data_IF_948419089372
#
_entry.id   IF_948419089372
#
_cell.length_a   1.000
_cell.length_b   1.000
_cell.length_c   1.000
_cell.angle_alpha   90.00
_cell.angle_beta   90.00
_cell.angle_gamma   90.00
#
_symmetry.space_group_name_H-M   'P 1'
#
loop_
_entity.id
_entity.type
_entity.pdbx_description
1 polymer ?
#
# COMPACT_ATOMS: atom_id res chain seq x y z
N UNK A 1 -31.32 2.08 1.67
CA UNK A 1 -31.52 3.40 1.54
C UNK A 1 -30.45 4.35 1.44
N UNK A 2 -30.31 4.62 2.76
CA UNK A 2 -29.24 5.55 3.07
C UNK A 2 -27.72 5.85 1.98
N UNK A 3 -27.33 4.59 2.07
CA UNK A 3 -26.27 3.99 1.07
C UNK A 3 -26.47 3.83 -0.23
N UNK A 4 -28.02 4.07 -0.90
CA UNK A 4 -28.03 3.72 -2.52
C UNK A 4 -27.73 5.38 -2.84
N UNK A 5 -28.15 6.22 -1.67
CA UNK A 5 -28.62 7.98 -2.04
C UNK A 5 -27.05 8.20 -2.21
N UNK A 6 -26.03 8.16 -0.96
CA UNK A 6 -25.30 8.41 -1.31
C UNK A 6 -24.27 7.93 -2.03
N UNK A 7 -24.07 6.75 -2.59
CA UNK A 7 -23.59 5.96 -3.93
C UNK A 7 -23.88 7.02 -4.66
N UNK A 8 -25.41 7.25 -5.06
CA UNK A 8 -25.86 7.80 -6.13
C UNK A 8 -25.17 9.39 -6.45
N UNK A 9 -24.92 9.99 -5.40
CA UNK A 9 -24.82 11.00 -5.05
C UNK A 9 -22.99 11.02 -5.63
N UNK A 10 -22.50 10.23 -5.21
CA UNK A 10 -20.60 9.92 -5.19
C UNK A 10 -20.41 9.68 -6.45
N UNK A 11 -21.33 8.98 -7.15
CA UNK A 11 -20.84 8.39 -8.84
C UNK A 11 -21.05 9.36 -9.72
N UNK A 12 -22.14 10.79 -9.44
CA UNK A 12 -22.05 12.02 -10.06
C UNK A 12 -20.95 12.69 -10.13
N UNK A 13 -20.31 12.59 -8.86
CA UNK A 13 -19.68 13.58 -8.49
C UNK A 13 -17.82 13.29 -9.19
N UNK A 14 -17.22 14.45 -9.42
CA UNK A 14 -15.69 13.55 -9.48
C UNK A 14 -15.05 13.20 -8.80
N UNK A 15 -14.55 11.97 -9.30
CA UNK A 15 -13.62 10.82 -8.40
C UNK A 15 -12.69 11.10 -7.46
N UNK A 16 -12.05 11.80 -8.05
CA UNK A 16 -10.96 12.47 -6.70
C UNK A 16 -11.85 13.56 -5.95
N UNK A 17 -12.61 14.40 -6.30
CA UNK A 17 -13.34 15.35 -4.97
C UNK A 17 -14.36 14.14 -4.74
N UNK A 18 -14.81 13.17 -4.56
CA UNK A 18 -15.65 12.37 -3.93
C UNK A 18 -15.03 11.36 -2.90
N UNK A 19 -13.36 10.81 -3.58
CA UNK A 19 -12.05 11.09 -2.36
C UNK A 19 -11.52 11.73 -1.25
N UNK A 20 -11.72 12.92 -2.19
CA UNK A 20 -11.45 13.86 -0.87
C UNK A 20 -12.71 14.47 0.48
N UNK A 21 -13.86 14.38 0.02
CA UNK A 21 -15.17 14.30 0.17
C UNK A 21 -14.89 12.90 1.52
N UNK A 22 -14.48 12.19 1.30
CA UNK A 22 -14.78 10.97 2.08
C UNK A 22 -13.45 11.11 2.93
N UNK A 23 -12.41 11.57 2.48
CA UNK A 23 -11.27 11.65 3.46
C UNK A 23 -11.96 12.54 4.45
N UNK A 24 -12.10 13.72 4.21
CA UNK A 24 -12.93 14.73 5.29
C UNK A 24 -13.79 14.13 6.08
N UNK A 25 -14.48 13.76 5.78
CA UNK A 25 -15.77 12.87 6.71
C UNK A 25 -15.15 11.84 7.48
N UNK A 26 -13.97 11.08 7.22
CA UNK A 26 -13.53 10.64 8.00
C UNK A 26 -12.45 11.48 9.07
N UNK A 27 -12.19 12.30 8.93
CA UNK A 27 -10.74 12.97 9.49
C UNK A 27 -11.87 13.58 10.31
N UNK A 28 -13.31 13.86 10.27
CA UNK A 28 -14.15 15.11 10.90
C UNK A 28 -14.85 13.82 11.93
N UNK A 29 -14.38 12.57 11.97
CA UNK A 29 -15.47 11.99 12.59
C UNK A 29 -16.78 11.98 12.64
N UNK A 30 -17.39 12.38 11.59
CA UNK A 30 -18.68 12.49 11.01
C UNK A 30 -19.64 11.32 10.66
N UNK A 31 -19.11 10.56 10.61
CA UNK A 31 -19.18 8.75 10.08
C UNK A 31 -19.86 8.06 11.69
N UNK A 32 -20.91 7.82 12.05
CA UNK A 32 -21.64 7.59 13.42
C UNK A 32 -20.88 5.97 13.39
N UNK A 33 -19.63 5.97 13.68
CA UNK A 33 -19.02 4.54 13.84
C UNK A 33 -19.66 3.49 14.90
N UNK A 34 -20.36 4.40 15.92
CA UNK A 34 -20.91 3.36 17.26
C UNK A 34 -22.32 2.44 16.82
N UNK A 35 -23.31 2.98 15.07
CA UNK A 35 -23.85 2.38 14.58
C UNK A 35 -23.20 1.15 13.99
N UNK A 36 -21.75 1.16 13.39
CA UNK A 36 -21.17 -0.16 12.63
C UNK A 36 -20.42 -0.96 13.07
N UNK A 37 -20.72 -0.96 14.34
CA UNK A 37 -20.15 -2.02 15.10
C UNK A 37 -20.53 -3.47 14.91
N UNK A 38 -18.98 -3.82 13.87
CA UNK A 38 -18.40 -4.95 13.13
C UNK A 38 -17.82 -5.53 14.30
N UNK A 39 -18.72 -7.04 14.81
CA UNK A 39 -18.45 -7.95 15.86
C UNK A 39 -16.75 -8.47 14.52
N UNK A 40 -16.14 -8.76 15.26
CA UNK A 40 -14.97 -10.04 14.33
C UNK A 40 -14.76 -11.05 14.87
N UNK A 41 -15.14 -12.03 13.87
CA UNK A 41 -15.10 -13.08 14.69
C UNK A 41 -13.36 -13.47 15.16
N UNK A 42 -13.14 -14.24 16.23
CA UNK A 42 -12.36 -14.91 16.76
C UNK A 42 -11.39 -16.20 15.68
N UNK A 43 -12.43 -16.64 14.89
CA UNK A 43 -12.05 -17.50 14.02
C UNK A 43 -11.34 -16.75 12.57
N UNK A 44 -11.35 -15.52 12.15
CA UNK A 44 -10.59 -14.79 11.54
C UNK A 44 -9.49 -14.34 11.55
N UNK A 45 -8.64 -14.38 13.17
CA UNK A 45 -7.63 -13.74 13.57
C UNK A 45 -6.57 -15.05 12.80
N UNK A 46 -5.51 -13.97 12.10
CA UNK A 46 -4.46 -14.61 11.35
C UNK A 46 -3.33 -14.09 11.70
N UNK A 47 -1.84 -14.83 12.02
CA UNK A 47 -1.01 -14.30 12.16
C UNK A 47 0.29 -14.42 10.82
N UNK A 48 0.54 -13.40 10.53
CA UNK A 48 1.10 -13.43 8.96
C UNK A 48 2.19 -12.37 9.62
N UNK A 49 3.59 -12.79 9.07
CA UNK A 49 4.96 -11.94 9.27
C UNK A 49 5.61 -11.42 10.60
N UNK A 50 4.76 -12.28 11.75
CA UNK A 50 4.64 -12.06 13.18
C UNK A 50 3.74 -11.04 13.54
N UNK A 51 3.08 -10.20 13.03
CA UNK A 51 2.01 -9.79 13.30
C UNK A 51 0.66 -10.34 13.59
N UNK A 52 -0.07 -10.05 14.62
CA UNK A 52 -1.72 -10.69 14.91
C UNK A 52 -2.67 -10.13 13.96
N UNK A 53 -3.31 -10.11 13.40
CA UNK A 53 -4.06 -9.94 12.76
C UNK A 53 -5.50 -9.83 13.31
N UNK A 54 -6.67 -8.86 13.42
CA UNK A 54 -7.52 -10.14 13.97
C UNK A 54 -8.66 -9.88 13.07
N UNK A 55 -8.46 -9.86 11.61
CA UNK A 55 -8.76 -10.42 10.66
C UNK A 55 -8.06 -10.22 9.34
N UNK A 56 -8.37 -10.86 8.25
CA UNK A 56 -7.60 -10.86 7.11
C UNK A 56 -8.28 -9.35 5.96
N UNK A 57 -8.93 -8.86 6.44
CA UNK A 57 -9.28 -7.19 5.51
C UNK A 57 -8.46 -6.31 6.17
N UNK A 58 -7.98 -5.58 5.01
CA UNK A 58 -7.01 -4.39 5.76
C UNK A 58 -7.60 -3.63 4.19
N UNK A 59 -7.45 -2.35 4.40
CA UNK A 59 -7.21 -0.95 3.40
C UNK A 59 -6.20 -0.80 3.08
N UNK A 60 -5.73 -0.97 1.69
CA UNK A 60 -4.79 -0.86 1.03
C UNK A 60 -4.46 0.71 0.68
N UNK A 61 -3.12 0.81 0.26
CA UNK A 61 -2.11 1.98 0.06
C UNK A 61 -3.05 2.28 -1.45
N UNK A 62 -3.52 3.95 -0.93
CA UNK A 62 -3.91 4.54 -2.51
C UNK A 62 -5.16 5.45 -2.12
N UNK A 63 -5.69 4.74 -0.44
CA UNK A 63 -6.71 5.25 -0.47
C UNK A 63 -6.54 6.99 0.67
N UNK A 64 -6.02 6.18 1.59
CA UNK A 64 -5.00 7.30 2.84
C UNK A 64 -3.80 7.34 2.48
N UNK A 65 -3.38 8.21 1.54
CA UNK A 65 -2.25 8.64 0.31
C UNK A 65 -0.87 9.33 1.63
N UNK A 66 -1.66 10.00 2.82
CA UNK A 66 -1.30 10.96 3.51
C UNK A 66 -0.88 10.60 4.91
N UNK A 67 -1.62 9.68 5.20
CA UNK A 67 -1.43 9.39 6.72
C UNK A 67 -2.73 10.51 7.54
N UNK A 68 -3.87 10.40 6.71
CA UNK A 68 -5.07 11.47 7.56
C UNK A 68 -6.07 11.12 8.57
N UNK A 69 -6.08 9.51 7.54
CA UNK A 69 -7.74 8.92 8.92
C UNK A 69 -7.58 7.46 8.84
N UNK A 70 -5.96 6.70 8.73
CA UNK A 70 -6.00 5.66 9.08
C UNK A 70 -6.69 5.35 10.54
N UNK A 71 -6.37 5.73 11.37
CA UNK A 71 -6.78 5.20 12.68
C UNK A 71 -8.70 5.23 12.63
N UNK A 72 -9.12 5.97 11.77
CA UNK A 72 -10.30 5.95 11.56
C UNK A 72 -11.30 5.12 10.85
N UNK A 73 -9.85 4.17 9.73
CA UNK A 73 -10.22 2.99 9.30
C UNK A 73 -10.36 1.87 10.01
N UNK A 74 -10.00 1.75 10.49
CA UNK A 74 -9.86 0.34 12.01
C UNK A 74 -11.04 0.34 12.46
N UNK A 75 -11.99 1.78 12.78
CA UNK A 75 -13.50 1.90 13.05
C UNK A 75 -14.52 1.34 12.05
N UNK A 76 -14.12 1.21 10.74
CA UNK A 76 -14.81 0.23 9.77
C UNK A 76 -14.86 -1.28 9.83
N UNK A 77 -13.81 -2.00 10.76
CA UNK A 77 -13.53 -3.23 10.64
C UNK A 77 -12.48 -3.45 9.98
N UNK A 78 -11.84 -3.12 9.26
CA UNK A 78 -10.59 -3.10 8.90
C UNK A 78 -9.71 -3.48 10.06
N UNK A 79 -8.96 -4.59 9.84
CA UNK A 79 -7.89 -4.99 10.61
C UNK A 79 -5.97 -4.27 10.85
N UNK A 80 -6.30 -3.83 9.23
CA UNK A 80 -4.85 -2.78 9.18
C UNK A 80 -5.07 -2.13 8.24
N UNK A 81 -4.37 -0.63 8.35
CA UNK A 81 -3.97 0.17 7.11
C UNK A 81 -3.01 0.15 6.39
N UNK A 82 -2.43 0.15 4.98
CA UNK A 82 -1.52 0.64 4.77
C UNK A 82 -1.75 1.87 3.97
N UNK A 83 -1.12 2.63 4.14
CA UNK A 83 -0.56 4.10 4.03
C UNK A 83 -0.14 4.61 2.80
N UNK A 84 -0.05 5.90 1.83
CA UNK A 84 0.65 5.91 1.08
C UNK A 84 0.33 5.95 -0.27
N UNK A 85 1.19 5.79 -1.69
CA UNK A 85 2.69 5.83 -1.79
C UNK A 85 3.10 6.70 -1.29
N UNK A 86 3.87 6.85 -0.13
CA UNK A 86 4.54 8.15 0.15
C UNK A 86 6.66 8.28 -0.44
N UNK A 87 6.17 9.19 -0.64
CA UNK A 87 7.61 9.43 -1.82
C UNK A 87 8.64 10.72 -0.71
N UNK A 88 9.97 10.37 -0.85
CA UNK A 88 10.81 11.27 -0.12
C UNK A 88 10.15 12.80 -0.68
N UNK A 89 9.95 13.37 -1.16
CA UNK A 89 9.72 14.99 -1.81
C UNK A 89 7.80 14.60 -2.09
N UNK A 90 7.56 15.86 -1.24
CA UNK A 90 6.01 16.19 -2.22
C UNK A 90 5.78 15.97 -3.18
N UNK A 91 4.97 15.28 -3.64
CA UNK A 91 4.46 15.40 -5.58
C UNK A 91 3.42 15.09 -5.67
N UNK A 92 2.21 15.94 -6.82
CA UNK A 92 1.35 16.60 -6.98
C UNK A 92 0.22 14.96 -8.02
N UNK A 93 1.60 14.25 -8.19
CA UNK A 93 1.04 13.31 -9.19
C UNK A 93 1.14 13.55 -10.51
N UNK A 94 0.31 12.69 -11.48
CA UNK A 94 -0.02 13.68 -13.22
C UNK A 94 -1.17 14.20 -13.22
N UNK A 95 -1.21 14.59 -13.98
CA UNK A 95 -2.33 15.87 -14.27
C UNK A 95 -3.49 15.24 -14.84
N UNK A 96 -4.40 15.84 -14.32
CA UNK A 96 -5.94 15.44 -14.21
C UNK A 96 -6.90 15.76 -15.62
N UNK A 97 -7.52 15.40 -15.55
CA UNK A 97 -8.50 14.19 -15.19
C UNK A 97 -7.00 12.72 -15.09
N UNK A 98 -7.41 11.95 -14.10
CA UNK A 98 -6.58 11.00 -14.06
C UNK A 98 -7.19 9.96 -13.18
N UNK A 99 -8.59 9.49 -12.76
CA UNK A 99 -9.11 8.47 -12.59
C UNK A 99 -10.64 8.69 -13.09
N UNK A 100 -10.94 7.40 -13.55
CA UNK A 100 -11.89 7.01 -14.80
C UNK A 100 -12.67 6.28 -14.40
N UNK A 101 -13.96 6.27 -13.82
CA UNK A 101 -15.07 5.29 -13.82
C UNK A 101 -15.27 4.51 -14.53
N UNK A 102 -15.69 3.44 -15.19
CA UNK A 102 -16.31 2.31 -15.68
C UNK A 102 -17.50 1.60 -14.93
N UNK A 103 -18.74 2.71 -15.50
CA UNK A 103 -19.71 2.46 -14.82
C UNK A 103 -20.41 0.78 -14.71
N UNK A 104 -20.32 0.82 -16.60
CA UNK A 104 -20.79 -0.37 -17.04
C UNK A 104 -19.75 -1.82 -16.52
N UNK A 105 -18.81 -1.44 -16.56
CA UNK A 105 -18.20 -2.92 -16.16
C UNK A 105 -17.65 -2.73 -14.85
N UNK A 106 -17.77 -1.85 -13.72
CA UNK A 106 -17.89 -1.77 -12.56
C UNK A 106 -16.92 -1.37 -11.71
N UNK A 107 -15.54 -0.70 -12.66
CA UNK A 107 -14.30 -0.85 -12.48
C UNK A 107 -13.93 0.51 -12.35
N UNK A 108 -12.86 0.43 -11.76
CA UNK A 108 -11.84 2.18 -11.82
C UNK A 108 -11.00 2.35 -12.46
N UNK A 109 -10.42 2.95 -13.41
CA UNK A 109 -8.53 2.95 -14.08
C UNK A 109 -8.60 4.80 -12.79
N UNK A 110 -7.22 4.17 -13.08
CA UNK A 110 -6.47 5.11 -12.78
C UNK A 110 -4.77 5.67 -13.68
N UNK A 111 -4.58 6.46 -13.73
CA UNK A 111 -3.39 7.57 -13.74
C UNK A 111 -2.55 8.06 -12.51
N UNK A 112 -2.32 8.06 -11.22
CA UNK A 112 -2.13 9.38 -10.33
C UNK A 112 -1.07 9.49 -10.17
N UNK A 113 0.10 8.64 -10.22
CA UNK A 113 1.52 8.97 -10.19
C UNK A 113 1.85 9.47 -8.77
N UNK A 114 1.42 8.73 -8.00
CA UNK A 114 1.63 8.90 -6.46
C UNK A 114 1.90 10.27 -6.10
N UNK A 115 0.57 11.11 -6.08
CA UNK A 115 -0.08 12.50 -5.15
C UNK A 115 0.10 11.83 -3.86
N UNK A 116 1.04 12.74 -3.22
CA UNK A 116 1.49 12.68 -1.32
C UNK A 116 2.36 13.90 -0.74
N UNK A 117 2.22 14.45 0.48
CA UNK A 117 2.64 15.35 1.04
C UNK A 117 3.98 14.85 1.21
N UNK A 118 4.64 13.67 0.80
CA UNK A 118 5.89 13.43 1.06
C UNK A 118 6.29 13.09 2.37
N UNK A 119 7.38 12.14 2.88
CA UNK A 119 7.51 11.31 3.73
C UNK A 119 7.51 12.44 5.08
N UNK A 120 8.63 13.95 5.11
CA UNK A 120 8.60 14.32 6.39
C UNK A 120 7.23 14.65 7.37
N UNK A 121 5.73 15.28 6.29
CA UNK A 121 4.50 15.71 6.84
C UNK A 121 4.17 14.46 7.05
N UNK A 122 4.06 13.48 6.26
CA UNK A 122 3.49 12.16 6.95
C UNK A 122 3.91 11.68 7.90
N UNK A 123 5.26 11.57 8.28
CA UNK A 123 5.57 10.87 9.24
C UNK A 123 5.18 12.00 10.50
N UNK A 124 4.94 13.03 10.33
CA UNK A 124 4.98 14.39 10.99
C UNK A 124 3.69 14.02 11.85
N UNK A 125 2.94 13.96 10.86
CA UNK A 125 1.03 13.07 11.15
C UNK A 125 0.91 11.64 11.65
N UNK A 126 1.54 11.35 11.64
CA UNK A 126 1.77 9.67 12.24
C UNK A 126 2.28 9.97 13.89
N UNK A 127 3.25 10.68 14.05
CA UNK A 127 3.58 11.01 15.32
C UNK A 127 2.97 11.80 16.52
N UNK A 128 2.11 12.86 15.62
CA UNK A 128 1.31 14.00 16.08
C UNK A 128 -0.25 12.39 16.43
N UNK A 129 -0.97 11.72 15.84
CA UNK A 129 -1.78 10.93 15.55
C UNK A 129 -1.37 9.22 16.14
N UNK A 130 -1.01 9.20 17.14
CA UNK A 130 -0.09 7.33 17.37
C UNK A 130 -1.14 6.52 16.39
N UNK A 131 -0.45 5.16 16.26
CA UNK A 131 -1.75 4.06 15.57
C UNK A 131 -2.39 3.47 16.70
N UNK A 132 -3.53 2.81 16.47
CA UNK A 132 -4.15 2.23 17.45
C UNK A 132 -4.73 0.87 16.66
N UNK A 133 -3.56 0.56 15.74
CA UNK A 133 -3.94 -0.55 15.46
C UNK A 133 -2.73 -0.80 14.33
N UNK A 134 -2.83 -2.28 13.41
CA UNK A 134 -1.82 -2.07 12.61
C UNK A 134 -1.76 -1.30 10.86
N UNK A 135 -0.35 -0.94 11.36
CA UNK A 135 -0.72 -0.11 10.21
C UNK A 135 0.93 0.15 9.41
N UNK A 136 0.31 -0.53 8.04
CA UNK A 136 1.38 -0.49 7.11
C UNK A 136 2.17 0.99 6.11
N UNK A 137 3.12 1.09 5.88
CA UNK A 137 3.48 2.30 5.18
C UNK A 137 4.05 1.78 3.52
N UNK A 138 3.45 2.27 2.74
CA UNK A 138 3.69 2.47 1.25
C UNK A 138 4.67 3.26 0.93
N UNK A 139 5.53 2.75 0.41
CA UNK A 139 7.11 3.70 -0.04
C UNK A 139 7.09 3.16 -1.61
N UNK A 140 7.59 4.65 -1.99
CA UNK A 140 7.84 4.43 -3.66
C UNK A 140 8.71 5.80 -4.02
N UNK A 141 9.57 6.16 -5.02
CA UNK A 141 10.79 6.97 -5.19
C UNK A 141 9.70 8.04 -5.64
N UNK A 142 10.39 9.25 -5.51
CA UNK A 142 9.39 10.22 -6.37
C UNK A 142 9.63 10.36 -7.73
N UNK A 143 8.87 10.77 -8.84
CA UNK A 143 8.74 10.50 -10.44
C UNK A 143 10.04 10.87 -11.32
N UNK A 144 11.16 11.88 -10.64
CA UNK A 144 11.95 12.60 -11.42
C UNK A 144 12.94 11.17 -11.01
N UNK A 145 13.38 10.46 -9.74
CA UNK A 145 13.95 9.15 -9.38
C UNK A 145 13.71 8.05 -9.50
N UNK A 146 12.58 7.68 -10.14
CA UNK A 146 11.87 6.57 -10.34
C UNK A 146 12.83 5.17 -10.59
N UNK A 147 13.88 5.22 -11.34
CA UNK A 147 14.82 4.06 -11.36
C UNK A 147 16.25 4.36 -10.21
N UNK A 148 15.80 5.08 -9.67
CA UNK A 148 17.00 5.13 -8.20
C UNK A 148 16.40 4.57 -7.00
N UNK A 149 17.57 3.57 -6.39
CA UNK A 149 16.78 3.06 -5.23
C UNK A 149 17.01 3.72 -3.76
N UNK A 150 17.75 5.01 -3.92
CA UNK A 150 17.76 6.13 -2.84
C UNK A 150 16.74 6.80 -2.15
N UNK A 151 15.62 6.65 -3.30
CA UNK A 151 14.36 7.10 -2.31
C UNK A 151 13.74 6.66 -1.74
N UNK A 152 13.57 4.83 -1.63
CA UNK A 152 13.41 3.70 -0.82
C UNK A 152 13.89 4.04 0.24
N UNK A 153 15.33 4.29 0.15
CA UNK A 153 16.42 4.09 1.71
C UNK A 153 16.11 5.42 2.52
N UNK A 154 15.46 6.25 1.48
CA UNK A 154 15.59 7.76 2.68
C UNK A 154 14.25 7.77 2.94
N UNK A 155 12.81 7.01 2.04
CA UNK A 155 11.85 6.74 3.07
C UNK A 155 11.59 5.88 4.27
N UNK A 156 12.55 4.81 3.85
CA UNK A 156 12.72 3.85 5.33
C UNK A 156 13.38 4.12 5.86
N UNK A 157 14.32 4.80 6.40
CA UNK A 157 14.88 5.95 7.42
C UNK A 157 14.24 6.50 8.12
N UNK A 158 13.45 7.36 7.60
CA UNK A 158 12.38 8.45 8.24
C UNK A 158 11.29 7.64 8.76
N UNK A 159 10.83 6.54 8.01
CA UNK A 159 9.02 6.17 8.53
C UNK A 159 9.20 4.38 8.71
N UNK A 160 10.30 3.45 8.95
CA UNK A 160 11.00 2.19 9.68
C UNK A 160 9.60 2.63 11.15
N UNK A 161 10.02 3.24 12.27
CA UNK A 161 9.74 2.73 13.33
C UNK A 161 8.06 3.48 13.62
N UNK A 162 7.68 4.20 13.06
CA UNK A 162 6.15 4.14 12.44
C UNK A 162 5.30 2.96 12.55
N UNK A 163 6.08 2.33 11.25
CA UNK A 163 4.87 1.26 10.52
C UNK A 163 5.25 -0.15 11.53
N UNK A 164 4.15 -0.89 11.33
CA UNK A 164 4.02 -2.39 11.49
C UNK A 164 4.81 -2.71 10.58
N UNK A 165 4.70 -2.87 9.79
CA UNK A 165 5.24 -3.43 8.18
C UNK A 165 5.64 -2.39 7.37
N UNK A 166 6.52 -2.48 6.31
CA UNK A 166 6.76 -1.53 5.18
C UNK A 166 6.11 -2.03 3.66
N UNK A 167 5.74 -1.46 2.88
CA UNK A 167 5.50 -2.11 1.56
C UNK A 167 6.21 -1.29 0.70
N UNK A 168 6.93 -1.99 -0.04
CA UNK A 168 8.08 -1.03 -0.97
C UNK A 168 7.54 -1.47 -2.56
N UNK A 169 7.09 -0.48 -3.02
CA UNK A 169 5.83 -0.30 -4.50
C UNK A 169 7.18 0.01 -5.66
N UNK A 170 6.66 -1.33 -6.26
CA UNK A 170 7.60 -1.06 -7.67
C UNK A 170 6.68 -1.34 -8.82
N UNK A 171 5.33 -1.88 -8.10
CA UNK A 171 4.30 -2.10 -9.70
C UNK A 171 3.68 -1.09 -10.17
N UNK A 172 3.65 0.01 -9.82
CA UNK A 172 3.40 1.33 -10.56
C UNK A 172 3.55 1.29 -11.80
N UNK A 173 2.61 1.40 -12.91
CA UNK A 173 2.57 1.68 -14.21
C UNK A 173 2.73 3.38 -14.75
N UNK A 174 2.37 3.84 -13.52
CA UNK A 174 2.45 5.37 -13.47
C UNK A 174 3.27 6.30 -12.96
N UNK A 175 4.45 5.69 -13.02
CA UNK A 175 5.86 6.13 -12.81
C UNK A 175 6.44 5.47 -14.02
N UNK A 176 7.37 6.36 -14.56
CA UNK A 176 8.16 5.96 -15.83
C UNK A 176 9.57 5.61 -15.25
N UNK A 177 9.62 3.80 -15.87
CA UNK A 177 10.87 3.62 -15.21
C UNK A 177 10.73 2.59 -14.19
N UNK A 178 9.93 3.14 -13.14
CA UNK A 178 9.53 2.31 -11.89
C UNK A 178 9.48 0.47 -12.07
N UNK A 179 9.17 0.07 -13.02
CA UNK A 179 8.90 -1.28 -13.14
C UNK A 179 10.56 -1.80 -13.63
N UNK A 180 11.42 -1.37 -14.24
CA UNK A 180 12.67 -1.64 -14.69
C UNK A 180 12.88 -2.15 -13.18
N UNK A 181 12.68 -1.89 -11.91
CA UNK A 181 13.12 -2.35 -10.99
C UNK A 181 12.79 -4.20 -10.72
N UNK A 182 11.98 -4.75 -11.52
CA UNK A 182 12.02 -5.71 -11.49
C UNK A 182 13.24 -6.58 -12.21
N UNK A 183 14.03 -5.74 -13.28
CA UNK A 183 15.21 -6.43 -13.56
C UNK A 183 15.58 -6.87 -12.48
N UNK A 184 16.85 -7.98 -13.00
CA UNK A 184 17.40 -9.12 -11.60
C UNK A 184 17.99 -8.28 -10.95
N UNK A 185 19.07 -7.53 -11.43
CA UNK A 185 20.45 -6.52 -11.19
C UNK A 185 19.76 -5.48 -9.96
N UNK A 186 18.87 -4.88 -10.88
CA UNK A 186 18.55 -3.48 -10.03
C UNK A 186 17.15 -4.18 -8.75
N UNK A 187 16.79 -5.53 -8.54
CA UNK A 187 15.79 -6.15 -7.42
C UNK A 187 16.99 -5.89 -6.62
N UNK A 188 17.88 -7.26 -7.09
CA UNK A 188 19.28 -7.44 -6.03
C UNK A 188 19.48 -6.32 -5.31
N UNK A 189 20.48 -5.49 -5.68
CA UNK A 189 20.91 -3.91 -5.51
C UNK A 189 19.83 -3.26 -4.44
N UNK A 190 18.45 -3.09 -4.72
CA UNK A 190 17.39 -3.17 -3.85
C UNK A 190 16.99 -3.64 -2.47
N UNK A 191 16.91 -5.21 -3.01
CA UNK A 191 16.73 -5.96 -1.83
C UNK A 191 18.36 -5.53 -0.75
N UNK A 192 19.50 -5.57 -1.49
CA UNK A 192 20.52 -5.55 -0.41
C UNK A 192 20.74 -4.84 0.33
N UNK A 193 20.36 -3.24 -0.34
CA UNK A 193 19.93 -2.40 0.43
C UNK A 193 19.15 -2.29 1.57
N UNK A 194 17.48 -2.58 1.08
CA UNK A 194 16.93 -2.52 2.26
C UNK A 194 17.38 -3.15 3.51
N UNK A 195 17.88 -4.17 2.89
CA UNK A 195 18.55 -5.79 4.06
C UNK A 195 19.66 -5.22 5.27
N UNK A 196 20.59 -4.47 4.18
CA UNK A 196 21.64 -3.47 4.79
C UNK A 196 21.19 -2.66 5.79
N UNK A 197 20.61 -2.00 5.93
CA UNK A 197 19.52 -1.19 6.73
C UNK A 197 18.95 -1.85 8.03
N UNK A 198 18.47 -2.96 7.53
CA UNK A 198 17.26 -3.73 8.44
C UNK A 198 18.50 -4.25 9.41
N UNK A 199 19.48 -4.89 8.76
CA UNK A 199 20.52 -5.20 10.13
C UNK A 199 20.79 -4.37 10.91
N UNK A 200 21.18 -3.07 10.47
CA UNK A 200 21.24 -2.26 11.73
C UNK A 200 20.20 -1.61 12.21
N UNK A 201 19.45 -1.95 12.44
CA UNK A 201 17.65 -1.47 12.93
C UNK A 201 17.71 -2.15 14.36
N UNK A 202 16.75 -1.58 15.25
CA UNK A 202 17.20 -2.51 16.56
C UNK A 202 15.93 -3.40 16.54
N UNK A 203 14.78 -2.65 15.89
CA UNK A 203 13.81 -3.74 15.96
C UNK A 203 13.69 -3.92 14.40
N UNK A 204 12.85 -5.07 13.99
CA UNK A 204 13.19 -5.82 12.67
C UNK A 204 11.22 -6.07 11.92
N UNK A 205 11.15 -4.81 11.66
CA UNK A 205 9.82 -4.80 11.01
C UNK A 205 9.37 -5.62 9.22
N UNK A 206 8.80 -5.99 9.01
CA UNK A 206 8.71 -6.88 7.95
C UNK A 206 8.74 -5.85 7.26
N UNK A 207 9.10 -6.48 5.64
CA UNK A 207 9.88 -5.62 4.32
C UNK A 207 8.90 -6.85 3.04
N UNK A 208 7.74 -5.57 2.12
CA UNK A 208 7.31 -6.31 1.59
C UNK A 208 7.49 -5.75 0.28
N UNK A 209 7.23 -6.80 -0.75
CA UNK A 209 8.02 -5.93 -2.09
C UNK A 209 6.20 -6.00 -2.72
N UNK A 210 5.79 -5.24 -3.66
CA UNK A 210 4.57 -4.81 -4.18
C UNK A 210 4.95 -4.66 -5.61
N UNK A 211 4.76 -6.05 -6.30
CA UNK A 211 5.09 -6.14 -7.79
C UNK A 211 3.88 -6.00 -8.79
N UNK A 212 4.24 -5.69 -10.03
CA UNK A 212 2.97 -5.71 -10.97
C UNK A 212 2.26 -6.89 -11.12
N UNK A 213 1.12 -6.49 -11.06
CA UNK A 213 0.30 -7.53 -11.99
C UNK A 213 0.24 -8.21 -13.12
N UNK A 214 1.10 -7.41 -13.88
CA UNK A 214 1.28 -7.59 -15.75
C UNK A 214 2.52 -8.23 -15.64
N UNK A 215 3.23 -9.30 -14.57
CA UNK A 215 4.10 -10.06 -14.84
C UNK A 215 3.75 -11.13 -15.68
N UNK A 216 4.86 -11.51 -16.35
CA UNK A 216 4.71 -12.83 -17.28
C UNK A 216 4.90 -13.76 -15.74
N UNK A 217 4.50 -15.05 -16.15
CA UNK A 217 4.97 -16.52 -15.28
C UNK A 217 6.65 -16.29 -15.01
N UNK A 218 7.19 -16.34 -16.01
CA UNK A 218 8.70 -16.53 -16.02
C UNK A 218 9.04 -15.43 -15.43
N UNK A 219 9.17 -13.91 -15.33
CA UNK A 219 9.45 -12.96 -14.16
C UNK A 219 8.72 -13.04 -12.93
N UNK A 220 8.02 -13.92 -12.92
CA UNK A 220 7.22 -14.13 -11.04
C UNK A 220 8.11 -15.11 -10.72
N UNK A 221 8.75 -16.32 -11.63
CA UNK A 221 9.55 -17.00 -10.91
C UNK A 221 10.52 -16.72 -10.82
N UNK A 222 11.50 -15.73 -11.63
CA UNK A 222 12.93 -15.53 -11.34
C UNK A 222 13.13 -14.84 -10.34
N UNK A 223 11.18 -13.55 -9.99
CA UNK A 223 11.67 -13.01 -9.01
C UNK A 223 11.43 -13.83 -7.33
N UNK A 224 10.34 -14.67 -7.74
CA UNK A 224 10.21 -15.59 -6.10
C UNK A 224 11.63 -16.43 -6.23
N UNK A 225 12.45 -16.69 -6.87
CA UNK A 225 14.07 -17.56 -6.60
C UNK A 225 15.21 -16.28 -5.87
N UNK A 226 14.97 -14.98 -6.34
CA UNK A 226 15.41 -13.89 -5.70
C UNK A 226 15.39 -14.05 -4.33
N UNK A 227 13.72 -14.03 -3.94
CA UNK A 227 13.09 -13.55 -2.94
C UNK A 227 13.68 -14.31 -1.78
N UNK A 228 13.41 -15.83 -2.33
CA UNK A 228 13.99 -17.11 -1.71
C UNK A 228 15.30 -17.01 -1.50
N UNK A 229 16.45 -16.44 -2.25
CA UNK A 229 17.90 -17.03 -2.10
C UNK A 229 18.04 -15.88 -1.14
N UNK A 230 17.62 -15.04 -0.97
CA UNK A 230 17.64 -13.72 -0.27
C UNK A 230 16.80 -13.54 1.04
N UNK A 231 16.24 -14.99 1.41
CA UNK A 231 15.47 -14.76 2.90
C UNK A 231 14.31 -13.95 2.92
N UNK A 232 14.22 -13.03 2.04
CA UNK A 232 12.89 -12.18 1.85
C UNK A 232 11.80 -12.66 1.82
N UNK A 233 11.56 -13.37 2.93
CA UNK A 233 10.10 -14.09 3.04
C UNK A 233 9.08 -13.58 2.95
N UNK A 234 8.82 -12.35 2.00
CA UNK A 234 7.69 -11.20 2.08
C UNK A 234 7.78 -10.90 0.55
N UNK A 235 6.72 -11.17 -0.01
CA UNK A 235 6.45 -10.17 -1.47
C UNK A 235 4.60 -10.37 -1.31
N UNK A 236 4.30 -9.20 -1.98
CA UNK A 236 2.66 -9.01 -2.09
C UNK A 236 2.69 -8.79 -3.91
N UNK A 237 2.04 -9.71 -4.39
CA UNK A 237 1.27 -9.42 -5.73
C UNK A 237 0.17 -8.65 -5.55
N UNK A 238 -0.27 -7.63 -6.47
CA UNK A 238 -0.65 -6.31 -6.53
C UNK A 238 -2.42 -7.02 -7.22
N UNK A 239 -3.66 -7.26 -6.25
CA UNK A 239 -4.74 -8.12 -6.51
C UNK A 239 -5.54 -8.26 -7.64
N UNK A 240 -5.05 -7.51 -8.32
CA UNK A 240 -5.72 -7.16 -10.14
C UNK A 240 -5.73 -8.05 -11.22
N UNK A 241 -5.67 -9.23 -10.88
CA UNK A 241 -5.29 -10.24 -11.82
C UNK A 241 -6.15 -11.55 -11.48
N UNK A 242 -7.70 -11.37 -11.85
CA UNK A 242 -8.50 -12.74 -11.33
C UNK A 242 -8.67 -13.85 -11.94
N UNK A 243 -6.95 -14.14 -12.90
CA UNK A 243 -6.81 -15.37 -13.63
C UNK A 243 -5.44 -15.97 -13.02
N UNK A 244 -5.17 -15.36 -11.40
CA UNK A 244 -3.98 -16.02 -10.90
C UNK A 244 -4.64 -17.93 -10.18
N UNK A 245 -4.30 -18.60 -11.29
CA UNK A 245 -4.88 -19.81 -10.17
C UNK A 245 -3.58 -20.35 -9.31
N UNK A 246 -3.19 -19.80 -8.30
CA UNK A 246 -2.23 -20.49 -7.50
C UNK A 246 -1.61 -21.46 -7.14
N UNK A 247 -1.39 -22.46 -8.29
CA UNK A 247 -1.24 -23.96 -8.64
C UNK A 247 0.69 -24.12 -7.88
N UNK A 248 1.50 -22.64 -8.08
CA UNK A 248 2.72 -22.83 -8.18
C UNK A 248 2.99 -22.76 -6.91
N UNK A 249 2.87 -21.86 -5.98
CA UNK A 249 3.34 -21.51 -4.60
C UNK A 249 3.38 -23.01 -4.01
N UNK A 250 2.33 -23.64 -3.79
CA UNK A 250 2.21 -25.10 -2.83
C UNK A 250 3.32 -26.11 -3.06
N UNK A 251 4.22 -26.07 -4.23
CA UNK A 251 4.54 -27.46 -4.24
C UNK A 251 6.12 -27.24 -3.82
N UNK A 252 6.46 -26.60 -3.27
CA UNK A 252 7.77 -26.08 -2.95
C UNK A 252 7.99 -25.90 -0.78
N UNK A 253 6.45 -25.93 -0.42
CA UNK A 253 7.20 -26.32 0.92
C UNK A 253 7.20 -28.18 1.64
N UNK A 254 7.77 -28.85 0.68
CA UNK A 254 7.84 -29.83 1.11
C UNK A 254 8.89 -30.29 1.59
#
# INVERSE_FOLDING_TARGET
>A
MLYQILNSFLKQTDPEVAHEYAIKFLKQNLIPFDLLKFKTDSSLKIKVFGINFDNPIGLAAGFDKNAEVYNSIFKLGFAFSEVGTITPKPQKGNPKPRVFRLNKDEAIINSLGFPNDGMNKVSERIFNNPKKSILGINIGPNKENAAKEDDYLLCIKKLYQQADYITVNISSPNTPNLRDLHDKKKILSLINLLQNFQKNSVEKRAIIFKLSPNLKNSEIDTLSEIFLEKKNRWFNFDQYNSHWKGSTFRRKQK
#
